data_IF_209288131518
#
_entry.id   IF_209288131518
#
_cell.length_a   1.000
_cell.length_b   1.000
_cell.length_c   1.000
_cell.angle_alpha   90.00
_cell.angle_beta   90.00
_cell.angle_gamma   90.00
#
_symmetry.space_group_name_H-M   'P 1'
#
loop_
_entity.id
_entity.type
_entity.pdbx_description
1 polymer ?
#
# COMPACT_ATOMS: atom_id res chain seq x y z
N UNK A 1 -4.03 5.05 39.95
CA UNK A 1 -3.88 3.90 38.88
C UNK A 1 -2.79 3.16 38.74
N UNK A 2 -2.89 2.36 39.46
CA UNK A 2 -1.09 1.81 39.31
C UNK A 2 -1.20 0.94 37.89
N UNK A 3 -0.24 1.27 37.22
CA UNK A 3 -0.04 0.86 35.91
C UNK A 3 1.23 -0.25 36.57
N UNK A 4 0.24 -1.79 36.85
CA UNK A 4 1.01 -3.18 37.29
C UNK A 4 1.89 -3.85 36.10
N UNK A 5 1.42 -3.21 34.81
CA UNK A 5 1.69 -4.29 33.58
C UNK A 5 2.77 -3.20 32.67
N UNK A 6 3.64 -3.17 32.45
CA UNK A 6 4.44 -2.70 31.70
C UNK A 6 5.22 -3.64 30.62
N UNK A 7 4.91 -3.38 29.07
CA UNK A 7 5.39 -3.87 28.16
C UNK A 7 6.62 -3.87 27.76
N UNK A 8 7.34 -2.71 28.13
CA UNK A 8 8.98 -2.55 28.32
C UNK A 8 9.77 -3.54 28.73
N UNK A 9 10.62 -4.03 27.73
CA UNK A 9 11.62 -5.05 27.80
C UNK A 9 10.99 -6.50 27.48
N UNK A 10 9.42 -6.76 27.68
CA UNK A 10 8.57 -8.12 28.04
C UNK A 10 9.02 -8.83 26.02
N UNK A 11 9.03 -10.03 26.35
CA UNK A 11 9.19 -10.26 25.01
C UNK A 11 7.33 -11.12 24.44
N UNK A 12 7.54 -10.62 23.07
CA UNK A 12 5.72 -10.81 22.51
C UNK A 12 5.08 -12.29 23.14
N UNK A 13 5.64 -13.39 23.09
CA UNK A 13 5.38 -14.70 23.52
C UNK A 13 4.73 -14.57 25.03
N UNK A 14 5.93 -14.06 25.83
CA UNK A 14 5.44 -13.45 27.18
C UNK A 14 3.65 -13.09 27.25
N UNK A 15 3.63 -11.68 26.45
CA UNK A 15 2.77 -10.94 26.13
C UNK A 15 1.16 -12.32 26.07
N UNK A 16 1.46 -13.08 24.81
CA UNK A 16 0.47 -13.85 24.98
C UNK A 16 -0.13 -14.87 25.55
N UNK A 17 1.01 -15.34 26.32
CA UNK A 17 0.15 -16.34 26.99
C UNK A 17 -0.25 -15.71 28.48
N UNK A 18 0.43 -14.41 28.73
CA UNK A 18 -0.46 -13.76 29.83
C UNK A 18 -1.57 -13.64 29.49
N UNK A 19 -2.05 -13.13 28.28
CA UNK A 19 -3.23 -12.76 27.64
C UNK A 19 -4.29 -14.13 27.51
N UNK A 20 -3.58 -15.22 27.14
CA UNK A 20 -4.10 -16.26 27.18
C UNK A 20 -4.50 -17.24 28.48
N UNK A 21 -4.31 -17.08 29.41
CA UNK A 21 -4.17 -17.29 30.80
C UNK A 21 -4.98 -16.30 32.02
N UNK A 22 -5.22 -14.78 31.49
CA UNK A 22 -5.83 -13.80 31.56
C UNK A 22 -7.62 -14.05 32.14
N UNK A 23 -7.96 -13.56 33.08
CA UNK A 23 -9.20 -13.10 33.12
C UNK A 23 -10.00 -12.25 32.07
N UNK A 24 -10.85 -12.03 32.32
CA UNK A 24 -11.69 -10.65 31.43
C UNK A 24 -11.13 -9.38 31.16
N UNK A 25 -10.82 -8.71 32.79
CA UNK A 25 -10.24 -7.56 33.18
C UNK A 25 -8.80 -7.95 32.99
N UNK A 26 -8.35 -8.40 32.82
CA UNK A 26 -7.26 -8.85 32.86
C UNK A 26 -6.55 -8.50 31.44
N UNK A 27 -7.45 -9.40 30.58
CA UNK A 27 -7.03 -9.77 29.00
C UNK A 27 -7.02 -7.98 28.60
N UNK A 28 -8.07 -7.18 29.11
CA UNK A 28 -8.45 -5.77 28.09
C UNK A 28 -7.05 -4.97 28.64
N UNK A 29 -6.41 -5.20 30.27
CA UNK A 29 -5.24 -4.24 30.58
C UNK A 29 -4.16 -4.78 30.09
N UNK A 30 -4.06 -5.80 29.41
CA UNK A 30 -2.89 -6.53 28.65
C UNK A 30 -2.97 -6.07 27.68
N UNK A 31 -3.95 -6.21 26.65
CA UNK A 31 -4.15 -5.73 25.11
C UNK A 31 -4.25 -4.14 25.12
N UNK A 32 -4.74 -3.32 26.24
CA UNK A 32 -4.09 -1.73 25.62
C UNK A 32 -2.94 -1.86 26.29
N UNK A 33 -2.28 -2.30 26.70
CA UNK A 33 -0.59 -2.09 27.10
C UNK A 33 -0.29 -2.08 25.79
N UNK A 34 -0.49 -3.29 25.17
CA UNK A 34 0.53 -3.96 24.22
C UNK A 34 0.42 -2.69 23.07
N UNK A 35 -1.35 -2.49 22.82
CA UNK A 35 -1.60 -1.40 21.72
C UNK A 35 -0.86 -0.25 22.23
N UNK A 36 -0.63 0.26 23.45
CA UNK A 36 -0.18 1.36 23.71
C UNK A 36 1.54 1.77 23.56
N UNK A 37 2.42 0.28 23.72
CA UNK A 37 3.28 0.18 22.99
C UNK A 37 3.83 0.20 21.47
N UNK A 38 2.92 -0.22 21.11
CA UNK A 38 2.93 -0.04 19.41
C UNK A 38 2.75 1.28 18.93
N UNK A 39 1.85 2.07 19.60
CA UNK A 39 1.36 3.18 19.17
C UNK A 39 2.45 4.43 19.97
N UNK A 40 3.34 4.28 20.86
CA UNK A 40 4.36 4.95 21.51
C UNK A 40 6.00 4.68 20.73
N UNK A 41 6.08 3.37 20.14
CA UNK A 41 6.94 3.17 19.33
C UNK A 41 7.75 4.08 18.54
N UNK A 42 8.97 4.35 18.56
CA UNK A 42 9.30 5.51 17.44
C UNK A 42 9.76 5.35 16.27
N UNK A 43 9.34 4.44 15.53
CA UNK A 43 8.98 3.58 14.20
C UNK A 43 7.69 4.25 13.88
N UNK A 44 7.86 5.66 13.80
CA UNK A 44 6.82 6.66 13.53
C UNK A 44 6.66 6.25 12.17
N UNK A 45 5.72 6.89 11.34
CA UNK A 45 5.36 6.65 9.82
C UNK A 45 5.90 8.29 9.26
N UNK A 46 6.91 8.08 8.01
CA UNK A 46 7.52 9.36 7.69
C UNK A 46 7.22 9.02 6.27
N UNK A 47 6.69 10.51 5.51
CA UNK A 47 6.74 10.38 4.08
C UNK A 47 7.70 11.52 4.09
N UNK A 48 8.73 11.17 2.46
CA UNK A 48 9.79 12.04 2.08
C UNK A 48 9.79 12.11 0.61
N UNK A 49 10.46 13.44 0.11
CA UNK A 49 10.70 13.45 -1.39
C UNK A 49 12.05 12.50 -1.76
N UNK A 50 11.48 11.96 -2.85
CA UNK A 50 12.82 11.10 -3.40
C UNK A 50 13.06 11.54 -4.91
N UNK A 51 14.29 11.62 -5.35
CA UNK A 51 14.55 11.96 -7.04
C UNK A 51 15.38 10.75 -7.94
N UNK A 52 14.55 10.15 -8.90
CA UNK A 52 15.29 9.81 -9.77
C UNK A 52 16.08 10.48 -10.23
N UNK A 53 17.59 9.85 -9.76
CA UNK A 53 18.54 11.05 -10.76
C UNK A 53 19.23 10.31 -11.85
N UNK A 54 19.98 11.23 -12.53
CA UNK A 54 21.30 10.77 -13.19
C UNK A 54 21.92 12.11 -13.67
N UNK A 55 23.48 11.98 -14.08
CA UNK A 55 24.14 13.03 -14.52
C UNK A 55 24.34 13.22 -15.58
N UNK A 56 24.17 14.42 -16.36
CA UNK A 56 24.21 14.01 -17.85
C UNK A 56 26.01 14.48 -17.84
N UNK A 57 26.74 13.58 -19.15
CA UNK A 57 27.95 13.74 -18.89
C UNK A 57 28.83 15.35 -20.07
N UNK A 58 29.45 15.98 -19.29
CA UNK A 58 29.84 17.31 -19.64
C UNK A 58 29.60 17.42 -21.59
N UNK A 59 30.52 16.20 -21.82
CA UNK A 59 30.64 16.41 -23.28
C UNK A 59 29.18 16.47 -24.21
N UNK A 60 28.37 16.00 -24.12
CA UNK A 60 26.86 15.99 -24.54
C UNK A 60 26.19 17.34 -23.88
N UNK A 61 26.36 17.44 -22.96
CA UNK A 61 25.62 18.63 -21.59
C UNK A 61 25.17 20.02 -23.18
N UNK A 62 25.88 20.35 -23.66
CA UNK A 62 25.45 21.56 -24.67
C UNK A 62 24.82 21.31 -25.62
N UNK A 63 24.51 19.81 -26.58
CA UNK A 63 24.22 19.63 -27.47
C UNK A 63 22.12 19.33 -26.99
N UNK A 64 22.02 19.77 -28.06
CA UNK A 64 19.80 19.51 -28.30
C UNK A 64 19.87 18.55 -27.25
N UNK A 65 20.10 17.09 -27.25
CA UNK A 65 19.83 15.86 -27.06
C UNK A 65 20.19 16.01 -25.35
N UNK A 66 21.62 16.32 -25.09
CA UNK A 66 22.16 16.80 -23.65
C UNK A 66 21.14 17.50 -22.81
N UNK A 67 20.62 18.91 -23.43
CA UNK A 67 19.59 19.48 -22.74
C UNK A 67 18.49 18.72 -22.56
N UNK A 68 18.03 18.09 -23.37
CA UNK A 68 16.77 17.08 -22.71
C UNK A 68 17.08 16.32 -22.00
N UNK A 69 17.96 16.01 -21.65
CA UNK A 69 18.24 14.55 -20.73
C UNK A 69 18.67 15.56 -19.39
N UNK A 70 19.55 16.82 -19.60
CA UNK A 70 19.51 17.93 -18.33
C UNK A 70 18.08 18.39 -17.71
N UNK A 71 17.06 18.51 -18.62
CA UNK A 71 16.19 18.64 -18.07
C UNK A 71 14.72 17.62 -17.36
N UNK A 72 15.27 16.36 -17.26
CA UNK A 72 14.89 15.50 -16.99
C UNK A 72 15.66 14.73 -15.48
N UNK A 73 16.75 15.03 -15.64
CA UNK A 73 18.07 14.60 -15.15
C UNK A 73 17.55 14.23 -13.43
N UNK A 74 16.71 14.78 -12.68
CA UNK A 74 16.08 14.76 -11.58
C UNK A 74 14.41 15.01 -11.33
N UNK A 75 13.57 13.60 -11.25
CA UNK A 75 12.17 13.21 -10.86
C UNK A 75 12.07 13.19 -10.08
N UNK A 76 11.49 13.69 -9.27
CA UNK A 76 10.66 14.21 -8.17
C UNK A 76 9.36 13.33 -7.82
N UNK A 77 9.62 12.43 -6.40
CA UNK A 77 8.68 11.46 -6.65
C UNK A 77 7.90 11.05 -4.51
N UNK A 78 7.07 11.10 -4.38
CA UNK A 78 6.93 10.75 -2.68
C UNK A 78 7.31 9.61 -2.31
N UNK A 79 7.96 9.00 -1.14
CA UNK A 79 8.38 7.51 -0.74
C UNK A 79 8.36 7.51 1.00
N UNK A 80 8.14 6.18 1.47
CA UNK A 80 7.89 6.54 2.38
C UNK A 80 8.88 4.79 2.84
N UNK A 81 9.53 4.98 4.20
CA UNK A 81 10.19 3.69 4.25
C UNK A 81 9.50 2.88 4.76
N UNK A 82 9.70 1.63 4.07
CA UNK A 82 9.21 0.57 4.46
C UNK A 82 9.86 -0.72 5.18
N UNK A 83 10.65 -0.62 5.63
CA UNK A 83 11.07 -1.56 6.24
C UNK A 83 11.68 -0.80 7.32
N UNK A 84 11.96 -1.47 8.72
CA UNK A 84 12.60 -0.50 10.35
C UNK A 84 13.77 -1.65 10.34
N UNK A 85 15.13 -1.06 10.77
CA UNK A 85 16.30 -1.37 11.17
C UNK A 85 16.05 -2.28 12.63
N UNK A 86 14.96 -1.57 13.29
CA UNK A 86 15.19 -2.19 14.86
C UNK A 86 14.26 -3.68 14.90
N UNK A 87 14.91 -4.51 15.18
CA UNK A 87 14.49 -5.92 15.33
C UNK A 87 13.60 -6.54 16.75
N UNK A 88 13.00 -4.91 17.24
CA UNK A 88 12.60 -5.26 18.35
C UNK A 88 10.48 -5.67 17.51
N UNK A 89 9.30 -6.34 18.50
CA UNK A 89 8.24 -6.84 18.08
C UNK A 89 7.54 -5.65 17.78
N UNK A 90 7.55 -4.42 18.64
CA UNK A 90 7.12 -3.19 18.60
C UNK A 90 7.74 -2.55 17.54
N UNK A 91 8.28 -2.40 16.87
CA UNK A 91 8.87 -1.75 15.57
C UNK A 91 8.04 -2.63 14.71
N UNK A 92 8.20 -3.64 14.52
CA UNK A 92 7.96 -4.61 13.46
C UNK A 92 6.74 -4.61 13.17
N UNK A 93 5.62 -5.01 14.40
CA UNK A 93 4.56 -4.71 13.73
C UNK A 93 3.87 -3.04 13.24
N UNK A 94 4.84 -2.59 14.27
CA UNK A 94 4.20 -0.71 13.88
C UNK A 94 4.80 -0.36 11.96
N UNK A 95 5.92 -1.64 11.81
CA UNK A 95 6.10 -0.99 10.13
C UNK A 95 4.68 -1.55 9.37
N UNK A 96 4.46 -2.36 9.60
CA UNK A 96 3.77 -3.13 9.27
C UNK A 96 2.35 -2.49 8.93
N UNK A 97 1.60 -1.88 9.79
CA UNK A 97 0.59 -0.59 9.92
C UNK A 97 0.70 -0.15 9.44
N UNK A 98 2.25 0.82 9.15
CA UNK A 98 2.43 1.77 8.80
C UNK A 98 2.21 1.75 6.79
N UNK A 99 2.77 0.35 6.80
CA UNK A 99 3.23 -0.10 5.22
C UNK A 99 1.36 -0.39 4.64
N UNK A 100 0.46 -1.09 5.94
CA UNK A 100 -0.78 -1.32 5.28
C UNK A 100 -1.92 0.57 4.85
N UNK A 101 -1.19 1.09 5.87
CA UNK A 101 -2.55 2.55 5.81
C UNK A 101 -1.94 2.94 4.35
N UNK A 102 0.31 3.15 3.94
CA UNK A 102 0.23 3.63 3.03
C UNK A 102 -0.24 2.95 1.70
N UNK A 103 -0.56 1.43 1.80
CA UNK A 103 -0.75 0.87 0.66
C UNK A 103 -2.25 1.14 0.37
N UNK A 104 -3.11 1.06 1.41
CA UNK A 104 -4.24 1.18 1.00
C UNK A 104 -5.18 2.79 1.03
N UNK A 105 -4.64 3.69 1.87
CA UNK A 105 -5.37 5.17 2.39
C UNK A 105 -4.70 5.97 1.89
N UNK A 106 -3.17 5.92 1.94
CA UNK A 106 -2.22 7.03 1.34
C UNK A 106 -2.09 7.67 -0.01
N UNK A 107 -3.11 8.38 -0.57
CA UNK A 107 -2.97 9.20 -1.53
C UNK A 107 -1.87 9.69 -2.07
N UNK A 108 -0.99 10.55 -1.26
CA UNK A 108 0.23 11.18 -1.96
C UNK A 108 1.33 9.83 -2.04
N UNK A 109 0.89 8.37 -1.70
CA UNK A 109 2.38 7.80 -1.77
C UNK A 109 1.68 6.77 -2.76
N UNK A 110 2.49 6.68 -4.21
CA UNK A 110 2.22 5.93 -5.28
C UNK A 110 3.61 5.16 -5.54
N UNK A 111 3.76 3.52 -5.49
CA UNK A 111 5.09 3.81 -6.04
C UNK A 111 4.60 1.81 -6.62
N UNK A 112 3.69 1.93 -7.35
CA UNK A 112 3.31 0.76 -8.41
C UNK A 112 4.30 0.51 -9.22
N UNK A 113 4.79 -0.60 -9.77
CA UNK A 113 6.02 -1.02 -10.41
C UNK A 113 5.83 -0.12 -11.56
N UNK A 114 4.74 -0.37 -12.09
CA UNK A 114 4.12 0.34 -13.69
C UNK A 114 4.75 1.80 -13.40
N UNK A 115 4.24 2.49 -11.93
CA UNK A 115 4.67 3.93 -11.72
C UNK A 115 6.23 4.65 -12.09
N UNK A 116 6.46 3.49 -11.11
CA UNK A 116 8.16 3.91 -11.15
C UNK A 116 9.04 3.33 -12.18
N UNK A 117 8.30 2.79 -13.19
CA UNK A 117 8.98 2.38 -14.53
C UNK A 117 8.95 3.35 -15.15
N UNK A 118 7.99 4.45 -15.69
CA UNK A 118 7.57 5.66 -16.50
C UNK A 118 8.15 6.50 -15.71
N UNK A 119 8.37 6.78 -14.27
CA UNK A 119 9.18 7.48 -14.00
C UNK A 119 10.96 7.49 -14.41
N UNK A 120 11.39 5.95 -14.55
CA UNK A 120 12.87 5.89 -14.53
C UNK A 120 13.47 6.01 -16.36
N UNK A 121 12.29 6.65 -17.36
CA UNK A 121 12.02 6.54 -18.70
C UNK A 121 13.16 7.49 -19.13
N UNK A 122 13.47 8.70 -18.43
CA UNK A 122 14.68 9.53 -19.00
C UNK A 122 16.02 9.09 -18.36
N UNK A 123 15.68 8.19 -17.20
CA UNK A 123 17.64 7.83 -17.11
C UNK A 123 17.68 6.32 -17.38
N UNK A 124 16.46 5.42 -17.92
CA UNK A 124 17.14 4.65 -19.20
C UNK A 124 17.29 4.79 -20.27
N UNK A 125 16.45 5.81 -20.89
CA UNK A 125 16.87 6.13 -22.38
C UNK A 125 18.19 6.88 -22.27
N UNK A 126 18.81 7.63 -21.19
CA UNK A 126 20.27 8.29 -21.18
C UNK A 126 21.31 7.29 -21.11
N UNK A 127 21.39 6.00 -20.58
CA UNK A 127 21.97 5.31 -20.48
C UNK A 127 22.07 4.53 -22.00
N UNK A 128 20.63 3.70 -22.42
CA UNK A 128 20.99 3.47 -23.64
C UNK A 128 21.61 4.08 -24.85
N UNK A 129 21.41 5.62 -24.54
CA UNK A 129 22.17 6.91 -25.66
C UNK A 129 23.65 6.22 -25.33
N UNK A 130 23.69 6.02 -23.94
CA UNK A 130 25.80 6.24 -23.93
C UNK A 130 25.98 5.13 -24.28
N UNK A 131 25.64 3.82 -24.36
CA UNK A 131 25.68 2.73 -25.10
C UNK A 131 25.50 2.38 -26.30
N UNK A 132 25.07 3.72 -27.49
CA UNK A 132 25.24 3.86 -28.71
C UNK A 132 23.71 3.96 -29.49
N UNK A 133 22.85 3.86 -28.47
CA UNK A 133 21.68 3.90 -29.38
C UNK A 133 21.60 5.28 -29.79
N UNK A 134 21.35 5.52 -31.30
CA UNK A 134 20.99 6.55 -31.91
C UNK A 134 19.59 6.85 -31.24
N UNK A 135 19.54 8.39 -31.27
CA UNK A 135 17.97 8.76 -31.12
C UNK A 135 18.22 10.61 -31.32
N UNK A 136 16.95 10.81 -32.25
CA UNK A 136 17.01 12.33 -32.43
C UNK A 136 16.03 12.83 -31.23
N UNK A 137 16.44 14.40 -31.05
CA UNK A 137 16.54 15.53 -30.08
C UNK A 137 14.50 15.06 -29.82
N UNK A 138 14.35 15.71 -31.20
CA UNK A 138 12.64 15.62 -30.88
C UNK A 138 11.92 14.40 -30.08
N UNK A 139 12.42 13.14 -31.10
CA UNK A 139 11.88 11.71 -30.78
C UNK A 139 12.08 11.50 -29.73
N UNK A 140 13.28 11.62 -28.82
CA UNK A 140 13.56 11.72 -27.57
C UNK A 140 12.40 12.70 -26.36
N UNK A 141 12.10 13.80 -26.75
CA UNK A 141 10.95 14.51 -26.01
C UNK A 141 9.89 14.02 -25.80
N UNK A 142 9.27 13.68 -27.15
CA UNK A 142 8.08 13.06 -27.62
C UNK A 142 8.05 11.36 -26.43
N UNK A 143 9.16 10.82 -26.55
CA UNK A 143 9.23 10.00 -25.89
C UNK A 143 9.16 10.07 -24.30
N UNK A 144 9.56 10.91 -23.76
CA UNK A 144 9.52 11.12 -22.32
C UNK A 144 8.67 11.86 -22.08
N UNK A 145 7.94 12.97 -22.74
CA UNK A 145 6.71 13.44 -22.37
C UNK A 145 5.62 12.87 -22.00
N UNK A 146 5.57 11.72 -23.31
CA UNK A 146 4.60 10.90 -23.32
C UNK A 146 4.40 9.79 -22.19
N UNK A 147 5.75 8.97 -21.51
CA UNK A 147 5.97 8.59 -20.71
C UNK A 147 5.38 9.18 -18.99
N UNK A 148 5.63 10.87 -18.97
CA UNK A 148 5.89 11.46 -17.23
C UNK A 148 3.67 12.10 -17.87
N UNK A 149 3.30 12.04 -19.11
CA UNK A 149 2.11 12.43 -19.08
C UNK A 149 1.39 10.62 -18.67
N UNK A 150 1.77 9.75 -18.92
CA UNK A 150 1.42 8.37 -18.64
C UNK A 150 0.96 7.73 -16.73
N UNK A 151 2.74 8.67 -16.68
CA UNK A 151 2.91 8.71 -15.32
C UNK A 151 2.13 9.38 -14.37
N UNK A 152 1.53 10.55 -14.69
CA UNK A 152 0.61 11.59 -14.28
C UNK A 152 -0.77 10.95 -14.21
N UNK A 153 -1.23 10.31 -15.43
CA UNK A 153 -2.42 9.59 -15.63
C UNK A 153 -2.34 8.65 -14.61
N UNK A 154 -1.69 7.80 -14.38
CA UNK A 154 -1.70 6.21 -13.87
C UNK A 154 -1.72 6.98 -12.17
N UNK A 155 -0.37 8.04 -12.08
CA UNK A 155 -0.77 8.54 -10.49
C UNK A 155 -2.62 8.73 -9.83
N UNK A 156 -2.89 9.62 -11.02
CA UNK A 156 -4.16 10.09 -10.44
C UNK A 156 -5.16 8.69 -10.72
N UNK A 157 -5.15 7.72 -11.48
CA UNK A 157 -5.92 6.83 -11.36
C UNK A 157 -5.93 5.61 -9.95
N UNK A 158 -4.72 5.29 -9.70
CA UNK A 158 -3.94 4.94 -8.71
C UNK A 158 -4.36 5.51 -7.34
N UNK A 159 -4.47 6.68 -7.11
CA UNK A 159 -4.92 7.45 -5.87
C UNK A 159 -6.60 6.97 -5.56
N UNK A 160 -7.31 7.22 -6.83
CA UNK A 160 -8.68 6.80 -6.32
C UNK A 160 -9.01 6.00 -6.56
N UNK A 161 -7.97 4.69 -6.14
CA UNK A 161 -8.18 3.40 -5.93
C UNK A 161 -8.20 2.93 -4.37
N UNK A 162 -7.68 3.87 -3.91
CA UNK A 162 -7.15 3.96 -2.19
C UNK A 162 -8.45 4.91 -1.61
N UNK A 163 -8.73 3.91 -0.36
CA UNK A 163 -9.49 4.40 0.67
C UNK A 163 -9.64 5.86 1.12
N UNK A 164 -10.33 6.51 1.17
CA UNK A 164 -10.60 7.59 2.41
C UNK A 164 -10.81 7.47 3.95
N UNK A 165 -9.90 7.80 5.20
CA UNK A 165 -10.10 7.30 6.25
C UNK A 165 -9.58 8.16 7.46
N UNK A 166 -9.81 8.90 8.41
CA UNK A 166 -9.26 9.06 9.35
C UNK A 166 -8.45 8.34 9.99
N UNK A 167 -7.03 9.18 10.36
CA UNK A 167 -5.62 8.66 11.15
C UNK A 167 -6.55 7.78 12.68
N UNK A 168 -7.17 8.48 13.44
CA UNK A 168 -8.01 8.37 14.63
C UNK A 168 -9.42 6.71 13.61
N UNK A 169 -9.83 7.21 12.73
CA UNK A 169 -10.60 5.74 12.53
C UNK A 169 -9.87 4.08 12.42
N UNK A 170 -8.74 5.19 11.69
CA UNK A 170 -7.23 3.50 10.94
C UNK A 170 -7.50 2.89 12.26
N UNK A 171 -6.47 3.72 13.62
CA UNK A 171 -6.00 3.39 14.46
C UNK A 171 -6.91 2.06 15.38
N UNK A 172 -8.73 2.84 15.63
CA UNK A 172 -9.63 2.08 16.39
C UNK A 172 -9.91 0.57 15.36
N UNK A 173 -9.80 0.72 14.06
CA UNK A 173 -9.99 -0.32 13.24
C UNK A 173 -8.73 -1.08 13.20
N UNK A 174 -7.59 -1.17 13.27
CA UNK A 174 -6.68 -1.95 13.75
C UNK A 174 -6.07 -2.48 15.14
N UNK A 175 -7.02 -1.78 16.22
CA UNK A 175 -6.59 -2.52 17.46
C UNK A 175 -8.20 -3.57 17.41
N UNK A 176 -9.21 -3.13 16.57
CA UNK A 176 -9.97 -4.34 16.62
C UNK A 176 -9.91 -5.45 16.27
N UNK A 177 -8.57 -5.51 14.86
CA UNK A 177 -7.52 -6.53 14.26
C UNK A 177 -6.73 -7.02 14.83
N UNK A 178 -6.13 -6.14 16.12
CA UNK A 178 -4.69 -7.03 16.80
C UNK A 178 -5.49 -7.49 17.82
N UNK A 179 -6.98 -7.18 18.47
CA UNK A 179 -7.45 -7.86 19.41
C UNK A 179 -8.18 -9.66 19.07
N UNK A 180 -8.68 -9.52 17.64
CA UNK A 180 -8.70 -10.76 16.66
C UNK A 180 -7.26 -11.72 16.93
N UNK A 181 -6.54 -11.16 16.63
CA UNK A 181 -5.57 -11.96 16.22
C UNK A 181 -5.26 -12.75 17.77
N UNK A 182 -4.86 -11.47 19.15
CA UNK A 182 -4.72 -12.27 20.38
C UNK A 182 -6.06 -13.35 20.07
N UNK A 183 -7.29 -13.21 20.35
CA UNK A 183 -8.13 -13.81 20.44
C UNK A 183 -8.54 -15.34 19.72
N UNK A 184 -7.74 -15.24 18.79
CA UNK A 184 -7.64 -16.46 17.68
C UNK A 184 -6.03 -16.99 17.56
N UNK A 185 -5.12 -16.33 18.54
CA UNK A 185 -3.70 -16.79 18.25
C UNK A 185 -4.29 -18.35 19.57
N UNK A 186 -3.16 -19.58 18.88
CA UNK A 186 -3.28 -20.61 19.46
C UNK A 186 -1.73 -20.68 19.74
N UNK A 187 -1.08 -20.91 21.42
CA UNK A 187 0.28 -20.76 22.02
C UNK A 187 1.06 -21.68 21.27
N UNK A 188 2.25 -22.00 21.13
CA UNK A 188 3.08 -22.38 20.21
C UNK A 188 2.95 -23.90 20.65
N UNK A 189 3.16 -24.15 21.76
CA UNK A 189 2.61 -25.74 22.59
C UNK A 189 1.55 -26.49 21.52
N UNK A 190 0.40 -25.75 21.53
CA UNK A 190 -0.36 -25.81 21.09
C UNK A 190 -0.24 -26.91 19.38
N UNK A 191 0.62 -26.39 18.86
CA UNK A 191 1.22 -27.04 17.23
C UNK A 191 2.88 -27.67 17.21
N UNK A 192 2.52 -28.01 18.82
CA UNK A 192 3.79 -29.29 19.05
C UNK A 192 3.32 -30.56 19.13
N UNK A 193 2.68 -30.87 18.06
CA UNK A 193 2.38 -32.27 17.66
C UNK A 193 3.91 -33.18 18.17
N UNK A 194 3.18 -33.80 19.65
CA UNK A 194 4.35 -34.42 20.06
C UNK A 194 5.50 -35.81 19.10
N UNK A 195 4.61 -35.91 18.07
CA UNK A 195 4.93 -37.16 16.70
C UNK A 195 5.53 -36.04 15.56
N UNK A 196 5.50 -34.79 15.36
CA UNK A 196 6.20 -34.35 14.07
C UNK A 196 6.91 -32.86 14.49
N UNK A 197 8.10 -33.13 15.17
CA UNK A 197 9.34 -31.65 14.75
C UNK A 197 9.75 -31.63 13.55
N UNK A 198 8.93 -30.68 12.84
CA UNK A 198 9.26 -29.95 11.87
C UNK A 198 10.00 -29.08 11.93
N UNK A 199 11.77 -28.87 11.81
CA UNK A 199 13.11 -28.34 12.38
C UNK A 199 12.33 -26.66 11.37
N UNK A 200 11.45 -25.61 11.50
CA UNK A 200 11.30 -25.01 10.91
C UNK A 200 11.37 -23.69 12.01
N UNK A 201 11.17 -23.93 12.82
CA UNK A 201 11.29 -23.42 14.69
C UNK A 201 12.33 -23.14 15.21
N UNK A 202 13.45 -24.36 15.01
CA UNK A 202 15.08 -24.22 15.43
C UNK A 202 16.03 -22.46 15.19
N UNK A 203 15.65 -22.03 13.94
CA UNK A 203 16.36 -20.96 13.84
C UNK A 203 15.43 -19.79 14.32
N UNK A 204 13.86 -19.62 14.86
CA UNK A 204 13.09 -18.01 14.66
C UNK A 204 12.71 -18.50 16.01
N UNK A 205 13.03 -17.01 16.79
CA UNK A 205 12.79 -16.86 18.29
C UNK A 205 10.78 -17.07 18.51
N UNK A 206 10.72 -17.15 19.09
CA UNK A 206 8.96 -17.25 19.43
C UNK A 206 8.49 -16.39 19.14
N UNK A 207 9.25 -14.84 19.56
CA UNK A 207 8.44 -13.55 19.14
C UNK A 207 8.29 -13.74 17.55
N UNK A 208 9.18 -14.11 16.74
CA UNK A 208 9.25 -13.95 15.10
C UNK A 208 7.86 -14.37 14.58
N UNK A 209 7.39 -16.05 15.35
CA UNK A 209 6.31 -16.63 15.15
C UNK A 209 4.49 -15.90 15.51
N UNK A 210 4.93 -15.31 16.94
CA UNK A 210 3.83 -14.19 17.04
C UNK A 210 3.69 -12.96 16.17
N UNK A 211 4.80 -12.46 15.93
CA UNK A 211 4.67 -11.39 15.14
C UNK A 211 4.73 -11.89 13.36
N UNK A 212 5.43 -12.82 13.03
CA UNK A 212 4.40 -13.28 11.64
C UNK A 212 3.01 -13.58 11.34
N UNK A 213 2.18 -14.10 12.63
CA UNK A 213 1.03 -14.21 12.99
C UNK A 213 0.12 -13.35 12.70
N UNK A 214 0.19 -12.12 13.91
CA UNK A 214 -0.31 -11.14 13.99
C UNK A 214 -0.31 -10.19 12.33
N UNK A 215 1.34 -9.99 11.94
CA UNK A 215 0.98 -9.12 10.51
C UNK A 215 -0.26 -9.76 9.70
N UNK A 216 -0.07 -10.95 9.63
CA UNK A 216 -0.62 -12.35 8.60
C UNK A 216 -2.28 -11.98 8.60
N UNK A 217 -2.45 -11.48 9.93
CA UNK A 217 -3.76 -11.43 10.57
C UNK A 217 -4.27 -9.64 10.50
N UNK A 218 -3.42 -9.22 10.58
CA UNK A 218 -3.44 -7.50 10.14
C UNK A 218 -4.02 -7.50 8.58
N UNK A 219 -3.00 -8.37 7.75
CA UNK A 219 -3.30 -8.20 6.49
C UNK A 219 -4.42 -8.92 5.67
N UNK A 220 -4.88 -9.94 6.18
CA UNK A 220 -6.08 -10.74 6.30
C UNK A 220 -7.41 -9.85 6.72
N UNK A 221 -7.45 -9.23 7.89
CA UNK A 221 -8.44 -8.33 8.31
C UNK A 221 -8.71 -7.08 7.21
N UNK A 222 -7.71 -6.47 6.83
CA UNK A 222 -7.83 -5.09 6.19
C UNK A 222 -8.16 -5.64 4.72
N UNK A 223 -7.88 -6.83 4.32
CA UNK A 223 -8.67 -7.16 2.89
C UNK A 223 -9.92 -7.43 3.07
N UNK A 224 -10.43 -7.85 3.82
CA UNK A 224 -12.13 -8.24 4.65
C UNK A 224 -12.63 -7.10 4.70
N UNK A 225 -11.89 -5.95 5.10
CA UNK A 225 -12.70 -4.24 5.38
C UNK A 225 -12.63 -3.39 4.53
N UNK A 226 -11.49 -3.71 3.66
CA UNK A 226 -11.69 -3.09 2.16
C UNK A 226 -13.00 -3.66 1.51
N UNK A 227 -13.17 -4.56 1.19
CA UNK A 227 -14.19 -5.16 0.79
C UNK A 227 -15.73 -4.87 1.11
N UNK A 228 -15.94 -4.60 2.52
CA UNK A 228 -17.02 -4.14 3.91
C UNK A 228 -17.02 -2.16 3.37
N UNK A 229 -16.02 -1.96 3.14
CA UNK A 229 -15.65 -0.52 2.72
C UNK A 229 -16.84 -0.58 1.39
N UNK A 230 -16.44 -0.94 0.72
CA UNK A 230 -17.16 -0.99 -0.85
C UNK A 230 -17.90 -1.50 -1.03
N UNK A 231 -19.21 -1.98 0.41
CA UNK A 231 -19.99 -2.79 0.35
C UNK A 231 -20.17 -4.06 -0.73
N UNK A 232 -19.29 -4.49 -0.63
CA UNK A 232 -19.10 -5.85 -1.58
C UNK A 232 -18.99 -7.54 -0.80
N UNK A 233 -19.24 -8.23 -1.40
CA UNK A 233 -19.01 -9.66 -0.63
C UNK A 233 -18.04 -10.06 -0.21
N UNK A 234 -17.94 -10.90 1.12
CA UNK A 234 -16.33 -11.50 1.02
C UNK A 234 -15.58 -12.62 -0.30
N UNK A 235 -16.73 -13.24 -0.31
CA UNK A 235 -16.21 -14.41 -1.54
C UNK A 235 -16.99 -14.10 -2.87
N UNK A 236 -15.98 -13.99 -4.39
CA UNK A 236 -16.37 -14.13 -5.34
C UNK A 236 -15.60 -14.59 -5.94
N UNK A 237 -16.77 -15.86 -6.90
CA UNK A 237 -16.14 -16.82 -8.08
C UNK A 237 -15.78 -16.08 -8.97
N UNK A 238 -16.13 -15.02 -9.01
CA UNK A 238 -15.45 -13.97 -10.50
C UNK A 238 -14.19 -12.83 -9.99
N UNK A 239 -13.81 -13.08 -8.74
CA UNK A 239 -13.24 -11.96 -8.11
C UNK A 239 -13.08 -10.35 -8.34
N UNK A 240 -12.49 -9.80 -8.19
CA UNK A 240 -13.15 -7.81 -8.36
C UNK A 240 -11.95 -7.44 -8.97
N UNK A 241 -12.44 -6.44 -9.49
CA UNK A 241 -11.80 -5.08 -10.44
C UNK A 241 -12.38 -3.98 -9.66
N UNK A 242 -11.02 -3.29 -10.47
CA UNK A 242 -11.57 -1.31 -10.05
C UNK A 242 -11.95 -0.83 -11.31
N UNK A 243 -13.07 0.31 -10.83
CA UNK A 243 -13.47 0.90 -11.57
C UNK A 243 -12.78 2.20 -12.39
N UNK A 244 -13.04 2.05 -13.73
CA UNK A 244 -11.96 2.77 -14.47
C UNK A 244 -12.11 3.87 -14.39
N UNK A 245 -13.29 4.60 -13.52
CA UNK A 245 -13.58 6.16 -13.29
C UNK A 245 -13.13 6.66 -12.17
N UNK A 246 -13.74 5.67 -10.96
CA UNK A 246 -13.73 5.91 -10.04
C UNK A 246 -12.69 5.58 -8.87
N UNK A 247 -11.67 4.35 -9.49
CA UNK A 247 -11.20 3.59 -8.62
C UNK A 247 -12.02 2.30 -8.15
N UNK A 248 -12.91 2.66 -6.96
CA UNK A 248 -14.01 1.85 -6.64
C UNK A 248 -13.19 0.62 -6.78
N UNK A 249 -13.85 -0.40 -5.86
CA UNK A 249 -13.22 -1.96 -6.11
C UNK A 249 -15.03 -2.05 -6.65
N UNK A 250 -15.20 -3.13 -7.26
CA UNK A 250 -16.11 -3.68 -7.77
C UNK A 250 -16.39 -5.18 -7.91
N UNK A 251 -17.42 -5.55 -7.56
CA UNK A 251 -17.46 -7.34 -8.31
C UNK A 251 -17.64 -7.34 -9.59
N UNK A 252 -16.37 -8.47 -10.24
CA UNK A 252 -16.45 -9.07 -11.41
C UNK A 252 -17.97 -9.53 -12.28
N UNK A 253 -18.67 -9.05 -12.99
CA UNK A 253 -20.07 -9.73 -13.55
C UNK A 253 -19.32 -10.41 -14.60
N UNK A 254 -18.87 -10.04 -15.80
CA UNK A 254 -18.63 -10.37 -16.65
C UNK A 254 -17.20 -9.75 -17.36
N UNK A 255 -16.55 -10.01 -18.44
CA UNK A 255 -14.95 -9.71 -18.75
C UNK A 255 -15.55 -7.99 -19.41
N UNK A 256 -16.68 -7.35 -20.13
CA UNK A 256 -16.76 -6.48 -20.56
C UNK A 256 -16.89 -5.25 -18.95
N UNK A 257 -17.39 -5.38 -18.17
CA UNK A 257 -17.39 -4.82 -16.86
C UNK A 257 -16.47 -3.77 -16.81
N UNK A 258 -16.06 -2.55 -16.95
CA UNK A 258 -15.25 -1.78 -16.44
C UNK A 258 -15.63 -0.25 -15.38
N UNK A 259 -16.84 -0.39 -15.40
CA UNK A 259 -17.41 0.70 -14.32
C UNK A 259 -18.28 0.18 -13.15
N UNK A 260 -18.20 0.68 -12.21
CA UNK A 260 -19.46 0.74 -11.03
C UNK A 260 -20.71 1.36 -11.62
N UNK A 261 -21.83 0.88 -10.93
CA UNK A 261 -23.08 1.22 -11.49
C UNK A 261 -23.35 3.11 -11.56
N UNK A 262 -22.64 3.45 -10.74
CA UNK A 262 -22.98 4.61 -10.61
C UNK A 262 -22.12 5.39 -11.90
N UNK A 263 -20.92 4.89 -11.77
CA UNK A 263 -19.97 6.13 -12.83
C UNK A 263 -20.82 5.41 -14.24
N UNK A 264 -21.52 4.14 -14.54
CA UNK A 264 -21.95 3.82 -15.48
C UNK A 264 -23.11 4.68 -16.07
N UNK A 265 -24.27 4.77 -15.15
CA UNK A 265 -25.36 5.30 -15.27
C UNK A 265 -25.19 7.03 -15.36
N UNK A 266 -23.99 7.28 -14.71
CA UNK A 266 -23.58 9.04 -15.21
C UNK A 266 -22.95 8.73 -16.62
N UNK A 267 -22.50 7.82 -17.05
CA UNK A 267 -21.66 7.88 -18.36
C UNK A 267 -22.96 7.98 -19.37
N UNK A 268 -24.04 7.02 -18.94
CA UNK A 268 -24.75 6.59 -20.12
C UNK A 268 -25.76 7.98 -19.82
N UNK A 269 -26.28 8.78 -18.65
CA UNK A 269 -26.83 9.95 -19.13
C UNK A 269 -26.43 11.20 -19.80
N UNK A 270 -24.55 11.49 -19.69
CA UNK A 270 -24.31 12.22 -20.51
C UNK A 270 -24.16 12.06 -22.00
N UNK A 271 -23.73 10.55 -22.15
CA UNK A 271 -24.30 10.21 -23.68
C UNK A 271 -25.72 10.76 -24.47
N UNK A 272 -26.59 10.26 -23.35
CA UNK A 272 -28.07 10.66 -23.45
C UNK A 272 -28.02 12.12 -24.55
N UNK A 273 -27.64 13.13 -23.20
CA UNK A 273 -27.38 14.46 -23.59
C UNK A 273 -27.31 14.77 -24.56
N UNK A 274 -25.75 14.70 -24.45
CA UNK A 274 -24.77 14.78 -25.73
C UNK A 274 -25.57 14.40 -27.18
N UNK A 275 -26.65 13.19 -27.54
CA UNK A 275 -26.76 12.72 -28.30
C UNK A 275 -27.96 13.90 -28.78
N UNK A 276 -28.65 14.02 -27.39
CA UNK A 276 -29.98 14.91 -27.87
C UNK A 276 -29.66 16.66 -28.37
N UNK A 277 -28.48 16.66 -27.88
CA UNK A 277 -28.24 18.49 -28.33
C UNK A 277 -27.33 18.08 -29.37
N UNK A 278 -26.84 16.94 -29.54
CA UNK A 278 -26.62 16.65 -31.59
C UNK A 278 -27.51 16.84 -32.22
N UNK A 279 -28.55 16.15 -32.38
CA UNK A 279 -30.12 16.04 -33.14
C UNK A 279 -30.87 17.53 -33.19
N UNK A 280 -30.83 18.34 -32.00
CA UNK A 280 -31.44 19.59 -32.02
C UNK A 280 -30.35 20.85 -32.32
N UNK A 281 -29.11 20.86 -32.93
CA UNK A 281 -28.60 21.38 -33.86
C UNK A 281 -28.65 21.08 -34.98
N UNK A 282 -28.72 20.09 -35.61
CA UNK A 282 -28.66 19.48 -36.93
C UNK A 282 -30.43 19.77 -37.32
N UNK A 283 -31.23 19.68 -36.72
CA UNK A 283 -32.76 20.08 -37.04
C UNK A 283 -32.70 21.84 -36.67
N UNK A 284 -31.96 22.56 -36.76
CA UNK A 284 -31.96 24.28 -37.27
C UNK A 284 -31.39 24.22 -38.03
#
# INVERSE_FOLDING_TARGET
MIHIYSCDDIYLYEIIEDYKSANFSKKDEIFTNFCDSIWHSENKRRTYKKHITFSVAPNILNTEIGQVFDIWSSVEYRYYKVMTKDGDWQSIIRQKINNLYTRYFDKNVILSEQYMNLLKTPKKLYYDYLHGVDMDSSELTAIIDNAMDNANNLKIKLQKEKMSLSWVKYKKIIEEFLRKAFDNCKLIEDFEDKTKLNNIYDFMTEDHFYVGYINKTLEGELMKYQKRYYGLPQNSRKGYIRCKLCGDMIVRTNNKKMYCEKCANAKEKYRKRNNAYKYRKVAK
#
